data_IF_309440203888
#
_entry.id   IF_309440203888
#
_cell.length_a   1.000
_cell.length_b   1.000
_cell.length_c   1.000
_cell.angle_alpha   90.00
_cell.angle_beta   90.00
_cell.angle_gamma   90.00
#
_symmetry.space_group_name_H-M   'P 1'
#
loop_
_entity.id
_entity.type
_entity.pdbx_description
1 polymer ?
#
# COMPACT_ATOMS: atom_id res chain seq x y z
N UNK A 1 -18.46 11.80 23.07
CA UNK A 1 -18.13 11.32 22.41
C UNK A 1 -19.01 10.99 20.94
N UNK A 2 -18.08 10.93 20.03
CA UNK A 2 -18.22 10.98 18.22
C UNK A 2 -18.04 9.92 17.99
N UNK A 3 -19.06 9.35 17.05
CA UNK A 3 -18.92 8.39 16.49
C UNK A 3 -19.00 8.13 15.17
N UNK A 4 -18.54 7.48 14.48
CA UNK A 4 -17.71 7.21 13.26
C UNK A 4 -18.63 6.10 12.44
N UNK A 5 -19.60 6.29 11.52
CA UNK A 5 -20.28 5.41 10.62
C UNK A 5 -19.57 5.02 9.29
N UNK A 6 -19.49 3.90 8.90
CA UNK A 6 -19.49 3.49 7.63
C UNK A 6 -20.92 2.92 7.36
N UNK A 7 -21.45 3.45 6.06
CA UNK A 7 -23.12 2.20 5.36
C UNK A 7 -22.70 1.37 5.31
N UNK A 8 -21.41 1.34 4.04
CA UNK A 8 -21.07 0.38 3.04
C UNK A 8 -20.56 -1.01 4.19
N UNK A 9 -19.43 -0.62 4.59
CA UNK A 9 -19.03 -1.39 5.76
C UNK A 9 -20.22 -2.26 6.83
N UNK A 10 -20.95 -1.89 7.28
CA UNK A 10 -21.76 -1.51 8.47
C UNK A 10 -20.96 -1.44 9.85
N UNK A 11 -19.88 -0.69 9.87
CA UNK A 11 -19.23 -0.28 10.84
C UNK A 11 -19.86 1.07 11.60
N UNK A 12 -19.91 0.61 12.91
CA UNK A 12 -19.63 1.99 14.17
C UNK A 12 -18.67 2.36 14.88
N UNK A 13 -17.93 2.92 15.01
CA UNK A 13 -16.57 3.11 15.96
C UNK A 13 -16.29 4.41 16.53
N UNK A 14 -15.53 4.61 17.37
CA UNK A 14 -15.61 6.13 17.93
C UNK A 14 -14.16 6.88 16.96
N UNK A 15 -14.34 7.90 16.89
CA UNK A 15 -13.62 8.74 16.03
C UNK A 15 -12.34 8.58 16.92
N UNK A 16 -11.28 8.34 15.92
CA UNK A 16 -10.23 8.31 16.28
C UNK A 16 -9.03 9.08 15.35
N UNK A 17 -8.28 9.77 16.37
CA UNK A 17 -7.23 10.92 15.55
C UNK A 17 -6.35 9.90 15.09
N UNK A 18 -5.79 8.81 15.57
CA UNK A 18 -4.40 7.90 15.44
C UNK A 18 -5.29 7.14 13.74
N UNK A 19 -6.27 6.65 13.83
CA UNK A 19 -6.83 6.22 12.84
C UNK A 19 -6.94 7.09 11.27
N UNK A 20 -6.76 8.71 11.88
CA UNK A 20 -6.92 9.55 10.68
C UNK A 20 -5.79 10.14 10.68
N UNK A 21 -4.81 10.35 11.17
CA UNK A 21 -3.27 11.02 11.00
C UNK A 21 -3.35 9.68 10.36
N UNK A 22 -3.01 8.55 10.65
CA UNK A 22 -2.46 7.26 9.81
C UNK A 22 -3.45 7.30 7.75
N UNK A 23 -4.51 7.79 7.86
CA UNK A 23 -4.92 8.07 6.56
C UNK A 23 -4.81 9.26 5.99
N UNK A 24 -3.93 10.17 6.43
CA UNK A 24 -3.44 11.65 6.23
C UNK A 24 -2.01 11.46 5.51
N UNK A 25 -0.96 10.54 6.63
CA UNK A 25 0.32 9.97 6.07
C UNK A 25 0.48 9.46 4.85
N UNK A 26 -0.58 8.80 4.45
CA UNK A 26 -0.76 8.00 3.19
C UNK A 26 -0.54 8.86 2.00
N UNK A 27 -0.92 10.33 2.00
CA UNK A 27 -1.07 11.17 1.08
C UNK A 27 0.22 11.66 1.09
N UNK A 28 1.23 11.39 2.00
CA UNK A 28 2.82 12.21 1.85
C UNK A 28 2.86 13.26 2.92
N UNK A 29 2.06 13.15 4.32
CA UNK A 29 1.93 14.38 5.16
C UNK A 29 2.74 14.08 6.00
N UNK A 30 3.55 14.54 6.65
CA UNK A 30 4.04 14.41 8.00
C UNK A 30 3.48 14.38 9.25
N UNK A 31 3.49 13.09 9.98
CA UNK A 31 3.00 12.79 10.96
C UNK A 31 2.53 13.97 11.82
N UNK A 32 3.38 14.59 12.34
CA UNK A 32 3.18 16.06 13.26
C UNK A 32 1.73 16.82 12.81
N UNK A 33 2.41 17.07 11.28
CA UNK A 33 0.97 17.79 10.93
C UNK A 33 0.04 17.12 10.45
N UNK A 34 0.05 16.09 10.31
CA UNK A 34 -1.19 15.32 9.94
C UNK A 34 -2.04 14.63 11.40
N UNK A 35 -1.25 14.53 12.68
CA UNK A 35 -1.62 14.85 13.71
C UNK A 35 -2.28 16.16 13.95
N UNK A 36 -1.67 17.26 13.97
CA UNK A 36 -2.59 18.74 14.12
C UNK A 36 -3.64 18.62 13.23
N UNK A 37 -3.86 18.53 11.89
CA UNK A 37 -5.04 18.43 11.28
C UNK A 37 -6.09 17.32 11.58
N UNK A 38 -5.86 15.93 12.25
CA UNK A 38 -6.71 15.41 12.68
C UNK A 38 -7.48 15.92 14.38
N UNK A 39 -6.74 16.60 15.16
CA UNK A 39 -6.97 16.93 15.96
C UNK A 39 -7.52 18.47 16.13
N UNK A 40 -7.91 18.83 14.60
CA UNK A 40 -8.25 20.22 14.33
C UNK A 40 -9.69 19.87 13.65
N UNK A 41 -9.90 18.51 12.95
CA UNK A 41 -10.91 18.03 12.78
C UNK A 41 -11.70 17.45 14.08
N UNK A 42 -11.29 16.82 15.11
CA UNK A 42 -12.21 16.50 16.34
C UNK A 42 -12.62 17.87 17.29
N UNK A 43 -11.82 18.77 17.14
CA UNK A 43 -12.32 20.17 17.82
C UNK A 43 -13.51 20.35 17.09
N UNK A 44 -13.43 20.84 15.74
CA UNK A 44 -14.43 21.56 14.59
C UNK A 44 -15.79 20.13 14.68
N UNK A 45 -15.40 19.23 15.15
CA UNK A 45 -16.78 18.27 15.01
C UNK A 45 -17.43 18.48 16.40
N UNK A 46 -16.71 18.59 17.13
CA UNK A 46 -17.02 18.55 19.03
C UNK A 46 -17.76 20.24 19.20
N UNK A 47 -17.19 21.11 18.61
CA UNK A 47 -17.81 22.47 18.57
C UNK A 47 -19.03 22.85 18.02
N UNK A 48 -19.63 22.05 16.78
CA UNK A 48 -20.51 21.74 15.95
C UNK A 48 -21.21 21.04 16.41
N UNK A 49 -21.39 20.04 17.77
CA UNK A 49 -22.05 19.15 18.42
C UNK A 49 -22.33 17.83 17.44
N UNK A 50 -21.36 17.67 16.64
CA UNK A 50 -21.61 16.22 15.77
C UNK A 50 -21.35 15.22 16.20
N UNK A 51 -22.54 14.57 16.54
CA UNK A 51 -22.02 13.40 17.79
C UNK A 51 -22.28 11.81 16.52
N UNK A 52 -22.67 12.53 15.69
CA UNK A 52 -22.94 11.40 14.48
C UNK A 52 -22.47 11.31 13.11
N UNK A 53 -21.24 11.01 12.52
CA UNK A 53 -20.88 11.36 11.33
C UNK A 53 -20.13 10.33 10.82
N UNK A 54 -20.35 10.24 9.09
CA UNK A 54 -19.72 9.27 8.32
C UNK A 54 -18.51 9.41 7.71
N UNK A 55 -17.87 8.46 7.44
CA UNK A 55 -16.82 8.40 6.93
C UNK A 55 -16.57 9.46 5.20
N UNK A 56 -17.51 9.22 5.08
CA UNK A 56 -17.30 10.29 3.76
C UNK A 56 -17.14 11.56 4.26
N UNK A 57 -18.21 12.12 5.18
CA UNK A 57 -18.22 13.48 6.06
C UNK A 57 -16.84 14.13 6.62
N UNK A 58 -16.21 12.84 6.97
CA UNK A 58 -14.69 12.78 7.82
C UNK A 58 -13.89 13.27 6.43
N UNK A 59 -13.67 12.39 5.30
CA UNK A 59 -13.24 12.75 4.34
C UNK A 59 -13.17 13.96 3.80
N UNK A 60 -14.39 14.49 3.40
CA UNK A 60 -14.74 15.77 3.03
C UNK A 60 -13.91 16.76 3.74
N UNK A 61 -13.87 16.42 5.55
CA UNK A 61 -13.37 17.46 6.13
C UNK A 61 -12.00 17.82 6.34
N UNK A 62 -11.42 16.13 6.45
CA UNK A 62 -9.96 16.43 5.70
C UNK A 62 -9.66 16.98 4.48
N UNK A 63 -9.89 16.78 3.91
CA UNK A 63 -9.69 17.35 2.22
C UNK A 63 -9.55 18.93 2.57
N UNK A 64 -10.79 19.43 2.83
CA UNK A 64 -10.87 20.75 3.21
C UNK A 64 -9.79 21.43 3.92
N UNK A 65 -9.53 20.42 5.13
CA UNK A 65 -8.22 20.89 5.87
C UNK A 65 -6.65 20.70 5.59
N UNK A 66 -6.83 19.64 4.62
CA UNK A 66 -5.48 19.95 3.64
C UNK A 66 -5.09 21.30 2.83
N UNK A 67 -6.25 21.39 1.83
CA UNK A 67 -6.43 22.67 1.61
C UNK A 67 -6.00 23.89 2.05
N UNK A 68 -6.41 23.52 3.48
CA UNK A 68 -6.54 25.23 4.19
C UNK A 68 -5.29 25.52 4.90
N UNK A 69 -3.98 24.26 4.68
CA UNK A 69 -2.90 24.03 5.26
C UNK A 69 -2.41 24.11 4.03
N UNK A 70 -2.23 24.74 2.34
CA UNK A 70 -1.78 24.57 1.61
C UNK A 70 -1.34 23.39 1.06
N UNK A 71 -1.61 21.90 1.29
CA UNK A 71 -1.55 20.84 1.11
C UNK A 71 -2.03 20.33 -0.10
N UNK A 72 -2.40 21.35 -1.26
CA UNK A 72 -2.89 21.04 -2.44
C UNK A 72 -2.77 19.75 -2.84
N UNK A 73 -1.46 19.53 -2.83
CA UNK A 73 -1.19 17.84 -3.90
C UNK A 73 -1.33 16.92 -2.24
N UNK A 74 -1.08 16.68 -1.15
CA UNK A 74 -1.52 15.77 -0.33
C UNK A 74 -2.76 15.89 -0.26
N UNK A 75 -3.83 16.76 -0.16
CA UNK A 75 -5.28 16.78 -0.68
C UNK A 75 -5.87 16.27 -1.81
N UNK A 76 -4.99 16.11 -2.66
CA UNK A 76 -5.31 15.23 -4.13
C UNK A 76 -5.23 13.46 -3.93
N UNK A 77 -3.99 13.49 -3.71
CA UNK A 77 -3.32 11.71 -3.07
C UNK A 77 -4.00 11.37 -2.25
N UNK A 78 -4.89 12.32 -0.82
CA UNK A 78 -5.35 12.06 -0.27
C UNK A 78 -6.91 11.20 -0.53
N UNK A 79 -7.50 11.77 -1.01
CA UNK A 79 -9.10 11.06 -2.18
C UNK A 79 -8.89 10.34 -2.96
N UNK A 80 -7.74 10.00 -3.53
CA UNK A 80 -7.03 8.72 -4.20
C UNK A 80 -7.04 7.71 -3.33
N UNK A 81 -6.47 7.60 -2.10
CA UNK A 81 -6.07 6.73 -1.46
C UNK A 81 -7.28 6.35 -0.83
N UNK A 82 -8.21 7.08 -0.33
CA UNK A 82 -9.64 6.68 0.30
C UNK A 82 -9.84 5.80 -0.80
N UNK A 83 -10.42 6.56 -2.07
CA UNK A 83 -10.88 5.15 -3.14
C UNK A 83 -10.17 3.98 -3.08
N UNK A 84 -9.04 4.44 -3.27
CA UNK A 84 -8.67 3.40 -3.72
C UNK A 84 -8.58 1.80 -2.67
N UNK A 85 -8.49 2.51 -1.19
CA UNK A 85 -8.86 1.48 -0.43
C UNK A 85 -10.74 1.00 -0.27
N UNK A 86 -11.30 1.65 -0.61
CA UNK A 86 -12.55 1.97 -0.97
C UNK A 86 -12.96 0.52 -1.83
N UNK A 87 -12.25 0.52 -2.98
CA UNK A 87 -12.42 -0.11 -4.03
C UNK A 87 -11.72 -1.99 -3.76
N UNK A 88 -11.35 -2.00 -3.02
CA UNK A 88 -10.42 -3.21 -2.57
C UNK A 88 -9.34 -3.81 -3.83
N UNK A 89 -9.01 -2.79 -4.68
CA UNK A 89 -8.65 -3.61 -5.93
C UNK A 89 -7.04 -4.43 -5.15
N UNK A 90 -7.25 -5.27 -5.67
CA UNK A 90 -5.82 -6.36 -5.49
C UNK A 90 -4.28 -5.28 -6.05
N UNK A 91 -3.50 -4.69 -5.14
CA UNK A 91 -2.16 -4.54 -5.93
C UNK A 91 -1.12 -5.92 -5.98
N UNK A 92 -0.20 -6.14 -7.17
CA UNK A 92 1.44 -6.99 -7.15
C UNK A 92 2.03 -5.87 -6.93
N UNK A 93 2.90 -5.84 -6.32
CA UNK A 93 4.40 -4.87 -6.72
C UNK A 93 5.07 -5.85 -6.64
N UNK A 94 6.34 -5.76 -7.57
CA UNK A 94 7.48 -6.53 -7.83
C UNK A 94 8.18 -5.28 -7.67
N UNK A 95 9.65 -5.65 -7.21
CA UNK A 95 10.51 -4.64 -6.70
C UNK A 95 11.89 -5.89 -7.45
N UNK A 96 12.61 -5.19 -8.23
CA UNK A 96 13.64 -5.18 -8.89
C UNK A 96 15.15 -5.07 -8.18
N UNK A 97 15.86 -5.27 -9.13
CA UNK A 97 17.69 -5.15 -8.49
C UNK A 97 17.96 -5.94 -8.12
N UNK A 98 19.23 -5.50 -8.34
CA UNK A 98 20.77 -6.36 -8.06
C UNK A 98 20.80 -6.81 -6.01
N UNK A 99 21.52 -7.69 -5.42
CA UNK A 99 22.07 -7.46 -4.12
C UNK A 99 22.16 -6.41 -3.47
N UNK A 100 22.12 -6.51 -2.13
CA UNK A 100 22.34 -5.00 -1.14
C UNK A 100 21.61 -3.98 -1.72
N UNK A 101 20.51 -3.71 -2.85
CA UNK A 101 20.45 -2.41 -3.19
C UNK A 101 19.05 -1.71 -2.22
N UNK A 102 18.84 -2.42 -0.95
CA UNK A 102 18.15 -2.27 -0.25
C UNK A 102 16.20 -2.60 -0.44
N UNK A 103 16.34 -3.87 -1.38
CA UNK A 103 14.65 -4.26 -1.87
C UNK A 103 13.96 -4.19 -0.97
N UNK A 104 14.51 -5.43 -0.15
CA UNK A 104 13.62 -5.97 1.19
C UNK A 104 13.33 -5.07 2.54
N UNK A 105 14.14 -4.19 2.20
CA UNK A 105 14.16 -2.87 3.03
C UNK A 105 13.30 -2.06 2.77
N UNK A 106 13.25 -1.44 1.07
CA UNK A 106 11.94 -0.91 0.39
C UNK A 106 10.29 -1.61 0.38
N UNK A 107 10.60 -2.44 0.31
CA UNK A 107 8.91 -3.89 0.69
C UNK A 107 8.49 -3.51 1.67
N UNK A 108 9.77 -3.83 2.27
CA UNK A 108 8.97 -4.25 4.26
C UNK A 108 8.17 -2.81 4.33
N UNK A 109 8.81 -1.23 4.12
CA UNK A 109 8.38 0.14 4.62
C UNK A 109 7.37 0.04 3.75
N UNK A 110 7.62 0.14 2.03
CA UNK A 110 6.07 0.18 1.16
C UNK A 110 5.08 -0.48 1.90
N UNK A 111 4.75 -2.09 1.88
CA UNK A 111 3.63 -2.56 2.89
C UNK A 111 3.08 -2.02 4.08
N UNK A 112 4.26 -1.24 5.03
CA UNK A 112 3.59 -0.78 6.09
C UNK A 112 2.37 -0.06 5.66
N UNK A 113 2.91 0.70 5.11
CA UNK A 113 2.57 2.00 4.40
C UNK A 113 1.05 1.71 3.69
N UNK A 114 1.01 1.02 2.80
CA UNK A 114 -0.43 0.44 2.16
C UNK A 114 -1.33 -0.14 2.94
N UNK A 115 -0.07 -0.25 3.76
CA UNK A 115 -1.34 -1.61 5.34
C UNK A 115 -1.44 -2.58 4.49
N UNK A 116 -0.64 -3.41 3.52
CA UNK A 116 -0.44 -4.43 2.72
C UNK A 116 0.40 -5.68 4.22
N UNK A 117 -0.82 -6.73 4.51
CA UNK A 117 -0.60 -7.60 5.55
C UNK A 117 0.28 -8.99 5.04
N UNK A 118 1.14 -8.97 4.24
CA UNK A 118 1.62 -9.88 3.49
C UNK A 118 2.85 -9.39 2.38
N UNK A 119 4.42 -9.69 3.09
CA UNK A 119 5.62 -9.36 1.59
C UNK A 119 6.02 -10.46 2.27
N UNK A 120 6.47 -11.63 1.03
CA UNK A 120 6.61 -12.62 0.39
C UNK A 120 8.05 -12.05 -0.67
N UNK A 121 8.99 -12.46 0.18
CA UNK A 121 10.33 -12.50 -0.70
C UNK A 121 10.30 -13.31 -1.94
N UNK A 122 10.71 -12.87 -3.30
CA UNK A 122 10.65 -13.56 -4.90
C UNK A 122 11.76 -14.86 -4.07
N UNK A 123 12.43 -14.68 -3.72
CA UNK A 123 13.61 -15.73 -3.50
C UNK A 123 12.88 -16.77 -2.59
N UNK A 124 12.39 -17.35 -1.71
CA UNK A 124 11.28 -17.83 -0.97
C UNK A 124 10.63 -18.55 -2.09
N UNK A 125 9.66 -17.83 -3.08
CA UNK A 125 9.51 -18.20 -4.41
C UNK A 125 10.08 -19.34 -5.25
N UNK A 126 10.97 -18.81 -5.34
CA UNK A 126 12.24 -19.18 -6.05
C UNK A 126 12.61 -20.70 -5.66
N UNK A 127 12.91 -20.97 -4.09
CA UNK A 127 13.46 -21.85 -3.45
C UNK A 127 12.11 -22.77 -3.33
N UNK A 128 10.62 -22.07 -3.19
CA UNK A 128 9.96 -23.70 -3.50
C UNK A 128 9.68 -24.34 -4.85
N UNK A 129 9.55 -23.33 -5.50
CA UNK A 129 9.81 -23.54 -6.94
C UNK A 129 10.67 -24.46 -7.74
N UNK A 130 12.08 -24.83 -7.49
CA UNK A 130 13.11 -25.09 -7.40
C UNK A 130 12.73 -26.81 -7.03
N UNK A 131 12.07 -26.88 -5.75
CA UNK A 131 11.74 -28.28 -5.14
C UNK A 131 10.49 -29.20 -5.99
N UNK A 132 10.01 -28.08 -6.90
CA UNK A 132 8.50 -28.62 -7.63
C UNK A 132 8.97 -29.09 -9.15
N UNK A 133 9.64 -28.24 -9.79
CA UNK A 133 10.43 -27.84 -10.99
C UNK A 133 11.55 -28.96 -10.78
N UNK A 134 11.65 -29.64 -11.74
CA UNK A 134 12.46 -30.68 -11.93
C UNK A 134 13.49 -29.34 -12.95
N UNK A 135 14.96 -29.60 -12.62
CA UNK A 135 16.18 -28.38 -13.46
C UNK A 135 15.78 -28.36 -14.95
N UNK A 136 15.49 -29.88 -15.48
CA UNK A 136 15.66 -29.96 -17.04
C UNK A 136 13.79 -29.64 -18.05
N UNK A 137 13.19 -28.61 -16.78
CA UNK A 137 11.82 -27.95 -17.10
C UNK A 137 11.87 -26.67 -17.03
N UNK A 138 12.82 -26.09 -16.19
CA UNK A 138 13.23 -24.74 -15.81
C UNK A 138 14.48 -24.62 -15.23
N UNK A 139 15.61 -24.26 -15.83
CA UNK A 139 16.75 -24.63 -15.54
C UNK A 139 17.13 -22.90 -14.99
N UNK A 140 16.44 -21.87 -15.28
CA UNK A 140 17.11 -20.51 -15.09
C UNK A 140 16.74 -20.38 -13.37
N UNK A 141 15.45 -21.31 -12.91
CA UNK A 141 15.01 -20.81 -11.33
C UNK A 141 15.90 -21.98 -10.37
N UNK A 142 16.69 -23.00 -10.90
CA UNK A 142 17.94 -23.55 -10.25
C UNK A 142 19.53 -22.64 -10.28
N UNK A 143 19.49 -22.26 -10.91
CA UNK A 143 20.74 -21.45 -10.66
C UNK A 143 21.03 -20.23 -10.31
N UNK A 144 22.09 -19.46 -10.00
CA UNK A 144 21.98 -18.46 -9.48
C UNK A 144 21.54 -17.15 -10.39
N UNK A 145 21.21 -16.10 -9.48
CA UNK A 145 20.82 -15.23 -10.01
C UNK A 145 21.59 -14.25 -11.24
N UNK A 146 22.82 -14.20 -10.96
CA UNK A 146 24.08 -13.93 -11.62
C UNK A 146 24.03 -14.72 -13.03
N UNK A 147 24.10 -15.85 -12.75
CA UNK A 147 24.44 -16.68 -13.88
C UNK A 147 23.02 -17.33 -14.45
N UNK A 148 21.64 -17.06 -14.27
CA UNK A 148 20.77 -17.11 -15.20
C UNK A 148 20.64 -16.71 -16.49
N UNK A 149 21.32 -16.08 -16.55
CA UNK A 149 21.54 -15.18 -18.31
C UNK A 149 22.05 -16.44 -19.33
N UNK A 150 22.68 -17.47 -18.53
CA UNK A 150 23.59 -18.44 -19.30
C UNK A 150 22.31 -19.85 -19.62
N UNK A 151 21.41 -19.72 -18.72
CA UNK A 151 20.23 -20.81 -18.77
C UNK A 151 18.92 -20.32 -19.92
N UNK A 152 19.08 -19.10 -19.40
CA UNK A 152 18.10 -18.75 -20.47
C UNK A 152 17.60 -18.55 -21.63
N UNK A 153 19.26 -18.58 -22.64
CA UNK A 153 19.80 -18.90 -23.54
C UNK A 153 19.18 -20.04 -24.54
N UNK A 154 19.16 -21.23 -23.26
CA UNK A 154 18.53 -22.76 -24.08
C UNK A 154 16.80 -22.47 -24.37
N UNK A 155 16.51 -21.79 -23.84
CA UNK A 155 14.90 -22.11 -23.71
C UNK A 155 14.78 -21.45 -25.12
N UNK A 156 15.00 -20.32 -26.08
CA UNK A 156 14.81 -19.63 -27.31
C UNK A 156 15.52 -20.92 -28.08
N UNK A 157 16.00 -21.70 -27.91
CA UNK A 157 16.39 -22.72 -29.36
C UNK A 157 15.10 -23.82 -29.19
N UNK A 158 14.53 -24.14 -28.05
CA UNK A 158 13.17 -25.02 -28.52
C UNK A 158 12.18 -24.34 -28.92
N UNK A 159 11.94 -23.08 -28.57
CA UNK A 159 11.17 -22.56 -29.17
C UNK A 159 10.94 -22.41 -30.74
N UNK A 160 12.30 -22.37 -31.50
CA UNK A 160 12.59 -21.74 -32.82
C UNK A 160 12.10 -23.73 -33.60
N UNK A 161 12.03 -24.91 -32.97
CA UNK A 161 12.02 -25.66 -33.25
C UNK A 161 10.61 -26.16 -33.49
N UNK A 162 9.91 -25.68 -32.97
CA UNK A 162 8.15 -25.87 -33.40
C UNK A 162 7.44 -25.13 -34.05
N UNK A 163 8.21 -25.35 -35.57
CA UNK A 163 7.62 -24.31 -36.60
C UNK A 163 6.94 -25.68 -37.53
#
# INVERSE_FOLDING_TARGET
MIIVTDPERKIRLPFSRGILTRSITLAGVDVGIAYTIATEIQKELTEKKRRLVTTEEIGELTYKKLLSHGLKEAAKRYLFWRRFRRHKIPITILLGGTTGVGKSTIATELAFRLGMRSVIGTDTIREVMRKIIAPELLPDIHTSSFLAWKTISHGKEESLLIK
#
